data_IF_429236800646
#
_entry.id   IF_429236800646
#
_cell.length_a   1.000
_cell.length_b   1.000
_cell.length_c   1.000
_cell.angle_alpha   90.00
_cell.angle_beta   90.00
_cell.angle_gamma   90.00
#
_symmetry.space_group_name_H-M   'P 1'
#
loop_
_entity.id
_entity.type
_entity.pdbx_description
1 polymer ?
#
# COMPACT_ATOMS: atom_id res chain seq x y z
N UNK A 1 14.93 -19.43 28.25
CA UNK A 1 14.17 -19.50 26.48
C UNK A 1 15.39 -18.62 26.10
N UNK A 2 16.66 -18.47 25.62
CA UNK A 2 17.48 -17.82 24.44
C UNK A 2 16.48 -17.81 23.59
N UNK A 3 16.37 -17.12 22.61
CA UNK A 3 16.00 -16.82 21.49
C UNK A 3 17.15 -17.09 20.27
N UNK A 4 16.73 -18.04 19.73
CA UNK A 4 17.94 -18.79 18.53
C UNK A 4 17.55 -17.92 17.50
N UNK A 5 18.71 -17.00 17.12
CA UNK A 5 18.35 -16.34 15.73
C UNK A 5 20.11 -16.31 14.97
N UNK A 6 20.00 -15.63 13.93
CA UNK A 6 21.46 -16.01 13.15
C UNK A 6 21.47 -14.56 12.71
N UNK A 7 22.77 -13.62 12.47
CA UNK A 7 23.28 -12.98 11.93
C UNK A 7 23.83 -13.39 10.38
N UNK A 8 23.77 -12.11 9.17
CA UNK A 8 24.55 -12.17 8.12
C UNK A 8 24.45 -11.22 7.61
N UNK A 9 26.00 -10.85 6.94
CA UNK A 9 25.95 -9.68 6.37
C UNK A 9 27.06 -9.73 5.46
N UNK A 10 26.64 -8.81 4.40
CA UNK A 10 27.20 -8.92 3.03
C UNK A 10 28.00 -7.58 2.30
N UNK A 11 28.75 -7.83 1.33
CA UNK A 11 29.25 -6.75 0.79
C UNK A 11 28.76 -5.62 0.62
N UNK A 12 27.32 -5.40 0.14
CA UNK A 12 26.19 -4.22 -0.11
C UNK A 12 25.65 -3.97 0.87
N UNK A 13 26.09 -3.64 2.03
CA UNK A 13 25.09 -3.18 3.45
C UNK A 13 23.83 -3.75 3.58
N UNK A 14 23.84 -5.20 3.40
CA UNK A 14 22.70 -5.52 3.56
C UNK A 14 22.84 -6.56 4.98
N UNK A 15 22.57 -5.82 6.16
CA UNK A 15 21.91 -6.85 7.47
C UNK A 15 21.03 -7.83 7.07
N UNK A 16 21.25 -8.76 7.59
CA UNK A 16 19.83 -10.31 7.74
C UNK A 16 19.71 -10.44 9.00
N UNK A 17 18.48 -10.30 9.78
CA UNK A 17 18.60 -11.49 11.06
C UNK A 17 17.46 -12.13 10.98
N UNK A 18 17.79 -13.40 11.13
CA UNK A 18 16.80 -14.51 11.02
C UNK A 18 16.57 -15.02 12.54
N UNK A 19 15.10 -14.79 12.62
CA UNK A 19 14.44 -15.59 14.39
C UNK A 19 13.65 -16.79 13.78
N UNK A 20 13.86 -17.50 14.24
CA UNK A 20 13.36 -18.82 14.16
C UNK A 20 12.07 -19.21 14.77
N UNK A 21 11.23 -19.67 14.15
CA UNK A 21 9.39 -19.69 14.16
C UNK A 21 9.05 -20.45 15.87
N UNK A 22 9.92 -21.27 16.04
CA UNK A 22 9.94 -21.89 17.00
C UNK A 22 10.07 -21.05 18.64
N UNK A 23 10.81 -19.90 18.47
CA UNK A 23 10.91 -18.60 19.72
C UNK A 23 9.81 -18.11 19.46
N UNK A 24 9.02 -18.05 19.02
CA UNK A 24 7.94 -17.17 19.25
C UNK A 24 6.31 -17.66 19.08
N UNK A 25 5.65 -17.56 20.07
CA UNK A 25 4.33 -18.22 20.42
C UNK A 25 3.28 -17.26 19.82
N UNK A 26 2.28 -18.60 19.13
CA UNK A 26 1.32 -17.62 18.52
C UNK A 26 0.30 -17.07 19.19
N UNK A 27 -0.57 -16.80 18.17
CA UNK A 27 -1.48 -15.23 18.40
C UNK A 27 -0.85 -14.23 19.67
N UNK A 28 0.36 -13.71 19.51
CA UNK A 28 1.22 -12.81 19.97
C UNK A 28 2.00 -11.58 18.57
N UNK A 29 1.61 -10.34 19.71
CA UNK A 29 2.44 -9.33 19.03
C UNK A 29 3.84 -8.95 19.36
N UNK A 30 4.75 -9.13 18.60
CA UNK A 30 6.06 -9.19 19.19
C UNK A 30 6.60 -7.89 18.59
N UNK A 31 7.97 -7.08 18.96
CA UNK A 31 8.00 -5.76 18.95
C UNK A 31 9.42 -6.17 19.19
N UNK A 32 10.74 -5.97 17.64
CA UNK A 32 11.64 -6.03 17.50
C UNK A 32 12.16 -4.21 17.19
N UNK A 33 12.84 -3.79 18.57
CA UNK A 33 14.07 -3.02 18.30
C UNK A 33 15.37 -3.66 17.79
N UNK A 34 14.92 -2.62 16.72
CA UNK A 34 16.88 -2.69 16.11
C UNK A 34 17.90 -1.75 16.18
N UNK A 35 18.66 -1.68 16.86
CA UNK A 35 19.48 -0.34 17.44
C UNK A 35 21.06 -0.58 16.51
N UNK A 36 20.90 0.36 15.52
CA UNK A 36 22.23 0.55 14.75
C UNK A 36 23.19 1.14 14.92
N UNK A 37 24.24 0.85 15.39
CA UNK A 37 25.32 1.82 15.45
C UNK A 37 26.63 1.93 14.91
N UNK A 38 27.16 2.73 14.07
CA UNK A 38 28.24 2.97 13.27
C UNK A 38 29.33 2.30 14.51
N UNK A 39 30.69 1.84 13.32
CA UNK A 39 31.79 1.19 13.81
C UNK A 39 32.91 2.42 13.90
N UNK A 40 32.31 3.63 13.64
CA UNK A 40 33.44 4.34 13.31
C UNK A 40 33.05 5.96 14.72
N UNK A 41 31.54 5.53 14.55
CA UNK A 41 31.11 6.53 15.81
C UNK A 41 29.47 5.70 16.80
N UNK A 42 30.54 5.30 17.75
CA UNK A 42 29.13 4.81 18.61
C UNK A 42 27.79 5.51 19.14
N UNK A 43 28.03 6.87 19.00
CA UNK A 43 27.14 8.15 19.42
C UNK A 43 26.04 8.44 18.41
N UNK A 44 26.60 7.64 17.00
CA UNK A 44 25.68 7.86 15.92
C UNK A 44 24.93 6.59 16.25
N UNK A 45 23.55 6.33 16.27
CA UNK A 45 22.50 4.92 16.27
C UNK A 45 21.41 5.82 15.89
N UNK A 46 20.72 4.41 15.25
CA UNK A 46 19.73 4.41 14.79
C UNK A 46 18.43 3.39 15.22
N UNK A 47 17.48 3.93 15.41
CA UNK A 47 16.92 2.52 15.83
C UNK A 47 15.54 2.51 15.00
N UNK A 48 15.15 1.67 14.74
CA UNK A 48 14.23 0.93 13.89
C UNK A 48 13.62 0.22 15.17
N UNK A 49 12.14 0.34 15.13
CA UNK A 49 10.94 -0.67 15.32
C UNK A 49 10.07 -1.79 14.32
N UNK A 50 10.42 -3.01 14.87
CA UNK A 50 9.48 -3.75 13.66
C UNK A 50 8.43 -4.70 14.11
N UNK A 51 7.31 -4.63 14.19
CA UNK A 51 6.34 -5.51 14.64
C UNK A 51 5.91 -6.33 14.15
N UNK A 52 6.13 -7.70 14.70
CA UNK A 52 5.89 -8.96 14.11
C UNK A 52 4.41 -9.21 14.52
N UNK A 53 3.14 -9.85 14.06
CA UNK A 53 1.77 -10.40 14.32
C UNK A 53 2.13 -11.57 14.48
N UNK A 54 2.08 -12.90 15.13
CA UNK A 54 2.50 -14.19 14.95
C UNK A 54 0.90 -15.11 15.06
N UNK A 55 0.48 -15.52 14.36
CA UNK A 55 -1.12 -16.18 14.16
C UNK A 55 -0.97 -17.19 13.92
N UNK A 56 -2.09 -18.27 14.64
CA UNK A 56 -2.16 -19.83 15.43
C UNK A 56 -2.45 -20.22 13.44
N UNK A 57 -2.40 -19.97 12.95
CA UNK A 57 -3.35 -20.49 11.44
C UNK A 57 -2.36 -21.42 11.16
N UNK A 58 -3.48 -22.39 11.09
CA UNK A 58 -2.80 -23.75 10.10
C UNK A 58 -2.62 -23.81 8.69
N UNK A 59 -3.13 -22.99 7.82
CA UNK A 59 -3.75 -22.48 6.81
C UNK A 59 -1.97 -21.23 6.09
N UNK A 60 -1.65 -21.69 4.82
CA UNK A 60 -0.42 -20.87 4.27
C UNK A 60 -0.25 -19.56 4.99
N UNK A 61 0.47 -18.67 5.10
CA UNK A 61 0.74 -17.25 5.37
C UNK A 61 0.59 -16.44 4.00
N UNK A 62 -0.65 -15.60 3.68
CA UNK A 62 -0.41 -15.11 2.52
C UNK A 62 -0.45 -13.79 2.50
N UNK A 63 1.02 -12.68 1.63
CA UNK A 63 1.31 -11.42 2.47
C UNK A 63 1.15 -10.42 0.46
N UNK A 64 0.62 -9.15 0.75
CA UNK A 64 -0.06 -8.56 -0.34
C UNK A 64 1.20 -7.31 0.28
N UNK A 65 1.91 -7.31 -0.91
CA UNK A 65 2.95 -5.76 -1.09
C UNK A 65 2.93 -4.83 -2.17
N UNK A 66 2.96 -4.17 -2.29
CA UNK A 66 3.05 -3.22 -3.69
C UNK A 66 4.61 -3.12 -4.24
N UNK A 67 4.82 -3.61 -5.84
CA UNK A 67 5.82 -3.73 -6.76
C UNK A 67 6.66 -1.96 -6.56
N UNK A 68 5.87 -1.08 -6.39
CA UNK A 68 6.94 0.36 -6.05
C UNK A 68 6.65 0.32 -4.44
N UNK A 69 7.72 0.39 -3.27
CA UNK A 69 7.38 0.08 -2.01
C UNK A 69 6.66 1.19 -1.51
N UNK A 70 7.38 2.66 -1.93
CA UNK A 70 6.73 3.81 -1.35
C UNK A 70 5.54 3.76 -1.74
N UNK A 71 4.40 3.16 -2.79
CA UNK A 71 3.27 3.21 -3.29
C UNK A 71 2.24 2.18 -2.08
N UNK A 72 2.76 1.95 -1.40
CA UNK A 72 2.68 0.91 -0.08
C UNK A 72 2.68 1.58 1.35
N UNK A 73 3.90 2.39 1.36
CA UNK A 73 4.70 3.40 2.26
C UNK A 73 3.66 4.29 3.53
N UNK A 74 3.34 4.59 2.96
CA UNK A 74 2.11 5.56 3.86
C UNK A 74 0.78 4.77 4.19
N UNK A 75 0.63 4.96 5.56
CA UNK A 75 -0.43 4.12 6.21
C UNK A 75 -0.86 5.59 6.80
N UNK A 76 -2.15 5.50 6.66
CA UNK A 76 -3.51 6.72 7.31
C UNK A 76 -4.88 5.31 8.09
N UNK A 77 -4.32 5.19 9.10
CA UNK A 77 -5.15 4.13 10.41
C UNK A 77 -4.74 2.76 9.33
N UNK A 78 -6.03 2.16 9.17
CA UNK A 78 -5.99 1.10 8.34
C UNK A 78 -5.22 0.99 6.73
N UNK A 79 -5.64 2.21 6.02
CA UNK A 79 -5.85 2.42 4.48
C UNK A 79 -3.93 2.68 4.59
N UNK A 80 -3.53 2.39 3.10
CA UNK A 80 -2.65 3.20 2.50
C UNK A 80 -3.08 3.91 1.17
N UNK A 81 -2.39 5.21 1.34
CA UNK A 81 -3.03 6.65 0.26
C UNK A 81 -2.26 6.54 -0.71
N UNK A 82 -3.03 5.96 -2.18
CA UNK A 82 -3.16 5.66 -3.80
C UNK A 82 -3.07 7.17 -4.06
N UNK A 83 -2.68 7.21 -5.29
CA UNK A 83 -2.64 8.72 -5.86
C UNK A 83 -3.18 7.87 -6.98
N UNK A 84 -4.34 8.54 -7.70
CA UNK A 84 -5.41 8.24 -8.64
C UNK A 84 -4.74 8.32 -10.04
N UNK A 85 -3.88 9.32 -10.00
CA UNK A 85 -2.94 9.27 -11.88
C UNK A 85 -1.53 8.17 -11.70
N UNK A 86 -1.74 7.54 -10.72
CA UNK A 86 -0.57 6.73 -10.99
C UNK A 86 -1.28 5.15 -11.04
N UNK A 87 -0.38 4.26 -11.79
CA UNK A 87 -0.34 2.62 -11.85
C UNK A 87 -0.34 1.95 -10.58
N UNK A 88 -1.48 1.51 -9.90
CA UNK A 88 -0.79 0.54 -8.58
C UNK A 88 -0.51 -1.04 -9.37
N UNK A 89 0.69 -1.45 -9.22
CA UNK A 89 1.05 -2.95 -8.99
C UNK A 89 1.54 -3.53 -8.01
N UNK A 90 0.94 -4.56 -7.31
CA UNK A 90 1.20 -5.21 -6.38
C UNK A 90 1.47 -6.88 -6.87
N UNK A 91 1.91 -6.98 -5.38
CA UNK A 91 2.50 -8.82 -5.71
C UNK A 91 1.96 -9.39 -4.09
N UNK A 92 1.49 -10.65 -4.26
CA UNK A 92 1.22 -11.48 -3.39
C UNK A 92 2.30 -12.61 -3.09
N UNK A 93 2.76 -13.02 -2.19
CA UNK A 93 3.76 -13.95 -1.74
C UNK A 93 3.44 -15.00 -0.44
N UNK A 94 3.40 -15.99 -1.26
CA UNK A 94 2.57 -17.47 -0.14
C UNK A 94 4.07 -17.86 0.58
N UNK A 95 4.17 -17.39 2.26
CA UNK A 95 5.05 -17.47 2.81
C UNK A 95 5.12 -19.48 3.21
N UNK A 96 5.42 -20.31 4.26
CA UNK A 96 5.77 -21.29 4.56
C UNK A 96 4.47 -22.17 4.04
N UNK A 97 4.33 -23.08 3.55
CA UNK A 97 3.73 -24.59 3.28
C UNK A 97 3.16 -24.44 2.19
N UNK A 98 3.31 -23.53 1.18
CA UNK A 98 2.52 -23.33 -0.20
C UNK A 98 3.11 -24.61 -1.41
N UNK A 99 3.11 -25.42 -1.09
CA UNK A 99 3.77 -26.58 -2.22
C UNK A 99 2.72 -27.08 -2.96
N UNK A 100 1.67 -26.72 -2.92
CA UNK A 100 0.37 -27.04 -3.98
C UNK A 100 -0.35 -25.51 -4.21
N UNK A 101 -0.36 -24.61 -4.58
CA UNK A 101 -1.38 -23.61 -4.94
C UNK A 101 -1.99 -24.37 -6.47
N UNK A 102 -3.63 -24.35 -6.43
CA UNK A 102 -4.23 -24.81 -7.07
C UNK A 102 -4.48 -23.46 -8.04
N UNK A 103 -5.18 -22.48 -7.32
CA UNK A 103 -5.17 -21.40 -7.85
C UNK A 103 -5.37 -19.90 -7.21
N UNK A 104 -4.58 -19.20 -7.97
CA UNK A 104 -5.02 -17.23 -7.57
C UNK A 104 -5.63 -16.85 -8.13
N UNK A 105 -6.57 -16.02 -7.44
CA UNK A 105 -7.55 -15.35 -7.80
C UNK A 105 -7.39 -13.78 -6.43
N UNK A 106 -7.74 -12.61 -7.74
CA UNK A 106 -8.03 -11.39 -6.90
C UNK A 106 -9.19 -11.01 -6.79
N UNK A 107 -9.93 -10.28 -5.75
CA UNK A 107 -11.56 -9.56 -5.89
C UNK A 107 -10.93 -8.09 -5.45
N UNK A 108 -11.69 -7.59 -6.14
CA UNK A 108 -11.35 -5.98 -6.07
C UNK A 108 -12.87 -5.50 -5.46
N UNK A 109 -12.47 -4.60 -4.33
CA UNK A 109 -14.04 -3.97 -3.64
C UNK A 109 -13.72 -2.30 -3.62
N UNK A 110 -14.66 -2.15 -4.16
CA UNK A 110 -14.91 -0.33 -4.05
C UNK A 110 -15.37 -0.25 -2.49
N UNK A 111 -14.81 0.76 -1.69
CA UNK A 111 -15.89 1.21 -0.96
C UNK A 111 -16.53 2.50 -0.61
N UNK A 112 -17.60 2.68 0.27
CA UNK A 112 -18.38 3.75 0.50
C UNK A 112 -17.98 4.31 2.12
N UNK A 113 -17.93 5.14 2.78
CA UNK A 113 -18.09 5.53 4.04
C UNK A 113 -19.59 5.34 4.15
N UNK A 114 -20.41 4.96 5.02
CA UNK A 114 -21.45 4.71 6.13
C UNK A 114 -21.51 5.75 6.94
N UNK A 115 -22.03 6.80 6.57
CA UNK A 115 -21.93 7.92 7.61
C UNK A 115 -22.64 7.53 9.14
N UNK A 116 -23.79 6.84 9.19
CA UNK A 116 -24.48 6.02 9.96
C UNK A 116 -23.67 5.09 11.30
N UNK A 117 -22.50 4.40 10.93
CA UNK A 117 -21.62 3.71 11.55
C UNK A 117 -20.07 3.66 11.37
N UNK A 118 -19.69 5.48 10.84
CA UNK A 118 -18.84 5.46 10.59
C UNK A 118 -18.13 4.40 10.14
N UNK A 119 -17.98 3.08 8.73
CA UNK A 119 -17.21 2.08 8.65
C UNK A 119 -17.06 2.37 7.44
N UNK A 120 -16.67 1.92 6.56
CA UNK A 120 -16.33 1.50 5.28
C UNK A 120 -16.76 0.37 4.89
N UNK A 121 -18.32 0.61 3.67
CA UNK A 121 -19.22 -0.76 3.42
C UNK A 121 -18.18 -1.04 1.82
N UNK A 122 -18.49 -2.52 1.60
CA UNK A 122 -17.32 -2.45 1.11
C UNK A 122 -18.61 -3.87 -0.36
N UNK A 123 -18.29 -3.10 -1.24
CA UNK A 123 -18.99 -4.03 -2.46
C UNK A 123 -17.99 -4.34 -3.61
N UNK A 124 -18.51 -5.82 -3.94
CA UNK A 124 -17.60 -6.47 -4.84
C UNK A 124 -17.51 -5.40 -5.85
N UNK A 125 -16.15 -5.49 -6.63
CA UNK A 125 -16.24 -4.91 -8.19
C UNK A 125 -16.33 -5.73 -9.22
N UNK A 126 -17.25 -5.90 -9.66
CA UNK A 126 -17.50 -6.82 -10.85
C UNK A 126 -16.38 -6.34 -11.99
N UNK A 127 -15.53 -6.97 -12.47
CA UNK A 127 -14.98 -6.73 -13.69
C UNK A 127 -15.09 -7.28 -14.64
N UNK A 128 -15.99 -8.06 -14.95
CA UNK A 128 -16.52 -8.91 -16.33
C UNK A 128 -17.43 -8.06 -16.45
N UNK A 129 -17.91 -7.08 -16.59
CA UNK A 129 -18.69 -5.83 -17.23
C UNK A 129 -17.56 -5.12 -18.50
N UNK A 130 -18.22 -5.26 -19.38
CA UNK A 130 -17.51 -5.40 -20.77
C UNK A 130 -16.73 -4.30 -21.23
N UNK A 131 -17.00 -3.14 -20.10
CA UNK A 131 -16.20 -2.11 -20.17
C UNK A 131 -14.94 -2.03 -19.37
N UNK A 132 -14.75 -2.89 -18.73
CA UNK A 132 -13.65 -2.75 -17.48
C UNK A 132 -12.09 -4.01 -18.15
N UNK A 133 -12.46 -4.93 -19.25
CA UNK A 133 -11.11 -5.88 -19.58
C UNK A 133 -10.18 -5.33 -19.40
N UNK A 134 -9.53 -4.25 -19.46
CA UNK A 134 -8.13 -3.40 -19.40
C UNK A 134 -7.49 -2.99 -18.29
N UNK A 135 -8.64 -3.12 -16.97
CA UNK A 135 -8.13 -2.04 -15.86
C UNK A 135 -7.24 -3.37 -15.29
N UNK A 136 -7.40 -4.98 -15.01
CA UNK A 136 -6.83 -5.32 -14.09
C UNK A 136 -6.14 -6.29 -15.49
N UNK A 137 -4.69 -6.69 -14.86
CA UNK A 137 -4.00 -7.42 -15.69
C UNK A 137 -3.55 -8.73 -14.36
N UNK A 138 -3.09 -9.61 -14.52
CA UNK A 138 -3.03 -10.86 -13.46
C UNK A 138 -3.77 -11.11 -12.63
N UNK A 139 -5.02 -11.03 -12.59
CA UNK A 139 -6.10 -11.40 -11.75
C UNK A 139 -6.14 -12.53 -10.98
N UNK A 140 -5.63 -13.27 -12.08
CA UNK A 140 -5.70 -14.97 -11.82
C UNK A 140 -4.04 -15.56 -11.32
N UNK A 141 -3.68 -14.24 -10.95
CA UNK A 141 -2.05 -14.61 -10.60
C UNK A 141 -1.25 -14.01 -9.52
N UNK A 142 0.17 -14.18 -9.16
CA UNK A 142 0.23 -13.57 -7.91
C UNK A 142 0.44 -11.91 -8.02
N UNK A 143 0.62 -11.43 -8.98
CA UNK A 143 0.96 -10.39 -9.84
C UNK A 143 -0.03 -9.69 -10.30
N UNK A 144 -0.65 -8.88 -9.58
CA UNK A 144 -1.85 -8.02 -9.94
C UNK A 144 -1.49 -6.74 -10.05
N UNK A 145 -1.78 -5.99 -11.77
CA UNK A 145 -1.52 -4.73 -12.25
C UNK A 145 -2.98 -3.86 -12.35
N UNK A 146 -2.78 -3.07 -11.79
CA UNK A 146 -4.25 -2.15 -11.84
C UNK A 146 -3.76 -1.00 -12.96
N UNK A 147 -4.76 -0.85 -14.30
CA UNK A 147 -4.66 0.64 -14.15
C UNK A 147 -5.03 1.80 -14.07
N UNK A 148 -4.25 3.10 -13.97
CA UNK A 148 -5.22 4.35 -13.39
C UNK A 148 -6.56 5.02 -13.50
N UNK A 149 -6.73 4.08 -14.72
CA UNK A 149 -7.83 4.60 -15.51
C UNK A 149 -8.92 4.11 -14.68
N UNK A 150 -9.11 3.11 -13.76
CA UNK A 150 -9.84 2.83 -12.76
C UNK A 150 -10.12 3.60 -11.94
N UNK A 151 -9.55 4.69 -11.48
CA UNK A 151 -9.38 5.73 -10.24
C UNK A 151 -10.04 6.72 -10.96
N UNK A 152 -9.49 7.05 -12.02
CA UNK A 152 -10.15 8.42 -12.81
C UNK A 152 -11.53 8.29 -13.29
N UNK A 153 -12.29 6.53 -14.00
CA UNK A 153 -13.55 6.51 -14.58
C UNK A 153 -14.57 6.33 -13.06
N UNK A 154 -14.00 6.33 -11.82
CA UNK A 154 -14.68 6.01 -10.56
C UNK A 154 -14.17 7.26 -9.23
N UNK A 155 -14.22 8.50 -9.85
CA UNK A 155 -14.09 9.50 -9.04
C UNK A 155 -14.65 9.29 -7.54
N UNK A 156 -16.00 8.98 -7.82
CA UNK A 156 -16.54 8.88 -6.36
C UNK A 156 -16.32 7.94 -5.49
N UNK A 157 -15.72 6.96 -5.58
CA UNK A 157 -14.82 5.70 -4.95
C UNK A 157 -13.83 6.64 -4.41
N UNK A 158 -13.99 6.60 -3.05
CA UNK A 158 -13.11 7.05 -1.89
C UNK A 158 -11.71 5.75 -1.52
N UNK A 159 -12.26 4.78 -1.49
CA UNK A 159 -12.01 3.69 -0.79
C UNK A 159 -11.65 1.86 -1.91
N UNK A 160 -10.76 1.58 -1.62
CA UNK A 160 -10.28 0.52 -2.48
C UNK A 160 -9.96 -0.85 -1.65
N UNK A 161 -10.16 -1.81 -1.77
CA UNK A 161 -9.65 -3.36 -0.95
C UNK A 161 -9.52 -4.31 -2.22
N UNK A 162 -8.48 -4.54 -1.88
CA UNK A 162 -7.70 -5.88 -2.84
C UNK A 162 -7.35 -7.04 -2.14
N UNK A 163 -8.27 -8.13 -2.44
CA UNK A 163 -7.88 -9.42 -1.77
C UNK A 163 -7.66 -10.46 -2.61
N UNK A 164 -6.75 -10.98 -1.83
CA UNK A 164 -6.02 -11.97 -2.76
C UNK A 164 -6.52 -13.66 -2.01
N UNK A 165 -6.97 -14.52 -3.12
CA UNK A 165 -7.20 -15.71 -2.63
C UNK A 165 -6.48 -16.93 -2.95
N UNK A 166 -5.88 -17.44 -2.17
CA UNK A 166 -4.67 -18.45 -2.58
C UNK A 166 -5.95 -20.22 -2.10
N UNK A 167 -5.86 -20.60 -3.24
CA UNK A 167 -6.87 -21.93 -3.43
C UNK A 167 -6.22 -23.16 -2.98
N UNK A 168 -6.01 -24.33 -2.58
CA UNK A 168 -5.28 -25.23 -1.86
C UNK A 168 -6.15 -26.52 -1.72
N UNK A 169 -5.15 -27.79 -2.09
CA UNK A 169 -6.08 -28.97 -2.11
C UNK A 169 -7.06 -29.10 -0.72
N UNK A 170 -7.15 -28.28 0.80
CA UNK A 170 -7.67 -28.50 1.36
C UNK A 170 -8.31 -27.64 2.09
N UNK A 171 -8.15 -26.33 1.64
CA UNK A 171 -7.99 -25.57 2.36
C UNK A 171 -8.04 -23.84 1.15
N UNK A 172 -8.34 -22.51 1.51
CA UNK A 172 -8.18 -21.23 1.46
C UNK A 172 -7.46 -20.21 2.23
N UNK A 173 -6.13 -19.88 1.66
CA UNK A 173 -6.20 -18.61 2.87
C UNK A 173 -6.09 -17.19 1.93
N UNK A 174 -5.76 -16.07 2.66
CA UNK A 174 -6.38 -15.25 1.92
C UNK A 174 -5.11 -13.79 2.23
N UNK A 175 -4.92 -13.18 1.88
CA UNK A 175 -4.45 -11.47 2.40
C UNK A 175 -5.72 -10.31 1.87
N UNK A 176 -5.32 -9.38 2.57
CA UNK A 176 -6.09 -7.55 2.44
C UNK A 176 -5.21 -6.82 2.36
N UNK A 177 -5.28 -6.04 0.79
CA UNK A 177 -4.87 -4.72 1.15
C UNK A 177 -5.77 -3.77 0.85
N UNK A 178 -5.95 -2.33 1.59
CA UNK A 178 -6.96 -1.24 1.58
C UNK A 178 -6.17 0.11 1.53
N UNK A 179 -6.58 0.47 0.02
CA UNK A 179 -5.97 2.14 0.08
C UNK A 179 -7.20 3.26 0.25
N UNK A 180 -6.79 4.04 0.85
CA UNK A 180 -7.78 5.67 0.43
C UNK A 180 -7.24 6.65 -1.03
N UNK A 181 -7.50 6.65 -1.69
CA UNK A 181 -7.54 7.42 -2.91
C UNK A 181 -7.48 8.87 -2.34
N UNK A 182 -6.33 9.43 -2.96
CA UNK A 182 -6.22 10.87 -2.83
C UNK A 182 -7.17 11.49 -3.66
N UNK A 183 -8.34 12.76 -3.01
CA UNK A 183 -8.98 12.98 -3.86
C UNK A 183 -8.54 14.42 -4.32
N UNK A 184 -8.94 15.01 -5.03
CA UNK A 184 -8.68 16.69 -5.66
C UNK A 184 -8.84 17.34 -4.01
N UNK A 185 -8.23 18.57 -4.42
CA UNK A 185 -8.31 19.95 -3.77
C UNK A 185 -9.80 20.19 -4.53
N UNK A 186 -10.46 21.15 -3.52
CA UNK A 186 -11.85 21.91 -4.13
C UNK A 186 -11.89 22.85 -3.99
N UNK A 187 -12.96 24.10 -4.65
CA UNK A 187 -13.40 25.51 -3.81
C UNK A 187 -12.41 26.75 -4.28
N UNK A 188 -11.30 25.80 -5.11
CA UNK A 188 -10.15 26.95 -5.11
C UNK A 188 -9.94 28.02 -6.51
N UNK A 189 -9.24 28.62 -6.40
CA UNK A 189 -9.08 29.14 -7.92
C UNK A 189 -7.66 30.08 -8.15
N UNK A 190 -7.40 30.38 -9.27
CA UNK A 190 -5.81 30.59 -9.38
C UNK A 190 -6.12 32.09 -10.43
N UNK A 191 -5.49 32.72 -10.35
CA UNK A 191 -5.57 34.39 -10.98
C UNK A 191 -3.57 34.39 -11.42
N UNK A 192 -3.46 35.17 -12.37
CA UNK A 192 -2.26 35.41 -13.17
C UNK A 192 -2.06 36.65 -13.68
N UNK A 193 -0.77 37.67 -12.80
CA UNK A 193 -0.88 39.05 -13.38
C UNK A 193 0.84 39.57 -13.66
N UNK A 194 0.66 40.27 -14.76
CA UNK A 194 0.23 40.65 -16.21
C UNK A 194 -0.35 39.39 -16.80
N UNK A 195 -1.31 39.63 -17.84
CA UNK A 195 -2.11 38.54 -18.84
C UNK A 195 -1.15 38.25 -19.87
N UNK A 196 -0.25 39.98 -19.85
CA UNK A 196 0.54 39.85 -21.33
C UNK A 196 1.73 40.45 -20.91
N UNK A 197 2.93 39.78 -21.66
CA UNK A 197 4.62 40.14 -21.01
C UNK A 197 5.23 39.86 -22.72
N UNK A 198 6.45 40.57 -22.15
CA UNK A 198 7.59 39.62 -23.17
C UNK A 198 8.51 38.59 -21.92
N UNK A 199 9.36 38.48 -23.14
CA UNK A 199 10.90 37.30 -22.08
C UNK A 199 11.22 37.83 -20.87
N UNK A 200 11.25 39.24 -20.62
CA UNK A 200 11.68 39.73 -19.60
C UNK A 200 10.35 39.78 -18.71
N UNK A 201 8.65 39.92 -18.83
CA UNK A 201 8.20 40.09 -17.53
C UNK A 201 7.99 39.03 -17.00
N UNK A 202 8.20 39.35 -15.67
CA UNK A 202 7.76 38.57 -14.92
C UNK A 202 6.11 38.13 -14.11
N UNK A 203 5.44 37.14 -14.59
CA UNK A 203 4.03 37.11 -14.16
C UNK A 203 4.03 36.01 -12.70
N UNK A 204 3.19 36.81 -12.19
CA UNK A 204 2.73 36.42 -10.49
C UNK A 204 1.31 35.48 -10.62
N UNK A 205 1.47 34.27 -10.23
CA UNK A 205 0.46 33.25 -9.87
C UNK A 205 0.19 34.09 -8.80
N UNK A 206 -1.75 34.11 -8.50
CA UNK A 206 -1.74 33.95 -6.70
C UNK A 206 -3.04 32.72 -7.08
N UNK A 207 -2.98 31.07 -6.10
CA UNK A 207 -3.84 30.52 -5.85
C UNK A 207 -4.27 30.37 -4.26
N UNK A 208 -5.51 30.56 -4.81
CA UNK A 208 -6.62 30.99 -3.44
C UNK A 208 -7.41 29.90 -2.63
N UNK A 209 -8.07 29.62 -1.81
CA UNK A 209 -9.53 28.83 -1.33
C UNK A 209 -9.64 27.37 -1.62
N UNK A 210 -8.01 27.27 -2.23
CA UNK A 210 -8.28 25.84 -2.70
C UNK A 210 -8.40 24.75 -0.95
N UNK A 211 -9.20 24.03 -0.75
CA UNK A 211 -9.69 22.87 0.33
C UNK A 211 -9.00 21.70 0.05
N UNK A 212 -8.18 20.97 0.93
CA UNK A 212 -7.81 19.65 1.10
C UNK A 212 -7.83 19.46 2.56
N UNK A 213 -8.49 18.27 2.52
CA UNK A 213 -9.06 17.24 4.04
C UNK A 213 -7.28 17.02 4.46
N UNK A 214 -6.12 16.87 3.58
CA UNK A 214 -4.53 16.63 4.05
C UNK A 214 -3.97 17.62 3.94
N UNK A 215 -4.44 18.56 3.97
CA UNK A 215 -3.59 19.66 3.79
C UNK A 215 -2.95 20.03 2.23
N UNK A 216 -2.61 21.27 1.84
CA UNK A 216 -2.24 21.26 -0.15
C UNK A 216 -0.70 21.26 0.66
N UNK A 217 0.38 20.70 -0.01
CA UNK A 217 1.54 20.36 0.18
C UNK A 217 2.77 20.98 -1.20
N UNK A 218 2.08 20.76 -2.12
CA UNK A 218 2.73 21.21 -3.73
C UNK A 218 1.83 21.44 -4.24
N UNK A 219 2.45 22.57 -5.22
CA UNK A 219 1.84 22.99 -6.65
C UNK A 219 2.45 22.63 -7.81
N UNK A 220 2.09 22.39 -8.57
CA UNK A 220 2.46 21.96 -9.99
C UNK A 220 1.91 22.71 -11.20
N UNK A 221 2.63 24.10 -11.80
CA UNK A 221 2.52 24.94 -13.13
C UNK A 221 2.70 24.01 -14.19
N UNK A 222 1.98 23.75 -15.16
CA UNK A 222 2.20 23.10 -16.86
C UNK A 222 2.41 24.36 -17.36
#
# INVERSE_FOLDING_TARGET
>A
NEIEWEYSSNVYWKSTLTIFAQALKPNKTYQFIVNMTTKSNPIQQGVGYLLVHVEDNESPLITIACIISKMCAVKFGEFRNLNPTTQLALYSTCGEDCSTIQQIKWLVYQGFINASLNTVEWILFDSNSTNHDNMFFGISTANLTVSKDIFEQNPAVQFWRFKVLYSFSSTTAFSVLSFKVNQKPRNGSCTIDPLNGTAETLFTVVCSHWFDEDDIKYYSLY
#
